data_IF_013786086484
#
_entry.id   IF_013786086484
#
_cell.length_a   1.000
_cell.length_b   1.000
_cell.length_c   1.000
_cell.angle_alpha   90.00
_cell.angle_beta   90.00
_cell.angle_gamma   90.00
#
_symmetry.space_group_name_H-M   'P 1'
#
loop_
_entity.id
_entity.type
_entity.pdbx_description
1 polymer ?
#
# COMPACT_ATOMS: atom_id res chain seq x y z
N UNK A 1 6.62 2.79 -22.65
CA UNK A 1 5.51 1.90 -23.13
C UNK A 1 5.78 0.78 -23.73
N UNK A 2 4.87 -0.41 -23.22
CA UNK A 2 5.62 -1.62 -23.24
C UNK A 2 4.47 -2.30 -24.35
N UNK A 3 4.95 -2.97 -25.31
CA UNK A 3 4.35 -3.91 -26.29
C UNK A 3 4.82 -5.39 -26.22
N UNK A 4 3.97 -6.36 -26.64
CA UNK A 4 2.79 -6.22 -26.30
C UNK A 4 2.65 -5.45 -24.81
N UNK A 5 1.17 -5.07 -24.20
CA UNK A 5 0.87 -4.49 -23.09
C UNK A 5 1.36 -5.68 -21.98
N UNK A 6 1.86 -5.29 -21.25
CA UNK A 6 2.51 -5.37 -19.62
C UNK A 6 1.22 -5.80 -18.94
N UNK A 7 1.59 -7.13 -18.53
CA UNK A 7 0.74 -7.69 -17.01
C UNK A 7 1.47 -7.22 -15.82
N UNK A 8 0.51 -6.48 -14.68
CA UNK A 8 1.40 -5.79 -13.96
C UNK A 8 0.55 -7.09 -12.65
N UNK A 9 1.26 -6.93 -11.90
CA UNK A 9 1.72 -7.96 -10.77
C UNK A 9 2.11 -6.88 -9.20
N UNK A 10 1.48 -7.37 -8.17
CA UNK A 10 1.76 -6.68 -6.94
C UNK A 10 2.26 -7.77 -5.99
N UNK A 11 3.43 -7.74 -5.22
CA UNK A 11 3.37 -8.46 -3.92
C UNK A 11 4.43 -8.15 -3.07
N UNK A 12 4.54 -8.44 -2.05
CA UNK A 12 5.53 -7.90 -0.84
C UNK A 12 6.39 -8.85 0.41
N UNK A 13 7.32 -8.78 -0.16
CA UNK A 13 8.42 -9.73 0.30
C UNK A 13 7.88 -11.16 0.57
N UNK A 14 8.21 -11.51 1.60
CA UNK A 14 8.10 -13.19 1.90
C UNK A 14 6.66 -13.51 2.14
N UNK A 15 5.88 -12.53 2.39
CA UNK A 15 4.04 -12.80 2.85
C UNK A 15 3.62 -13.39 1.81
N UNK A 16 2.76 -14.16 2.60
CA UNK A 16 1.36 -14.64 1.32
C UNK A 16 0.97 -13.59 1.07
N UNK A 17 0.44 -12.90 -0.66
CA UNK A 17 0.14 -12.06 -0.97
C UNK A 17 -1.32 -12.52 -2.13
N UNK A 18 -2.26 -11.84 -1.73
CA UNK A 18 -2.25 -10.86 -1.51
C UNK A 18 -3.07 -10.98 -0.07
N UNK A 19 -2.60 -9.86 1.13
CA UNK A 19 -3.26 -9.70 2.08
C UNK A 19 -5.17 -9.46 2.14
N UNK A 20 -5.58 -9.73 2.85
CA UNK A 20 -7.28 -9.80 3.26
C UNK A 20 -7.23 -8.18 3.03
N UNK A 21 -6.50 -7.20 3.47
CA UNK A 21 -6.90 -5.70 3.76
C UNK A 21 -6.33 -5.23 2.37
N UNK A 22 -6.28 -5.55 1.09
CA UNK A 22 -5.17 -5.30 0.57
C UNK A 22 -6.40 -5.35 -1.07
N UNK A 23 -6.97 -3.99 -1.74
CA UNK A 23 -7.53 -4.27 -2.74
C UNK A 23 -6.22 -3.87 -3.81
N UNK A 24 -6.57 -4.33 -5.63
CA UNK A 24 -5.63 -4.09 -6.20
C UNK A 24 -6.66 -4.12 -7.53
N UNK A 25 -6.45 -2.50 -8.24
CA UNK A 25 -7.32 -2.18 -8.97
C UNK A 25 -6.53 -2.05 -10.19
N UNK A 26 -6.73 -2.76 -11.45
CA UNK A 26 -5.59 -2.66 -12.55
C UNK A 26 -6.46 -2.30 -13.60
N UNK A 27 -6.25 -0.84 -14.36
CA UNK A 27 -7.21 -0.61 -15.34
C UNK A 27 -6.05 -0.34 -16.78
N UNK A 28 -6.67 -0.87 -17.69
CA UNK A 28 -5.88 -0.66 -19.19
C UNK A 28 -6.38 0.56 -19.89
N UNK A 29 -5.30 1.60 -19.86
CA UNK A 29 -5.25 2.69 -20.09
C UNK A 29 -5.60 2.92 -21.81
N UNK A 30 -4.14 2.34 -22.27
CA UNK A 30 -4.82 1.92 -23.85
C UNK A 30 -4.05 0.45 -24.20
N UNK A 31 -4.01 0.30 -25.37
CA UNK A 31 -3.17 -0.75 -25.66
C UNK A 31 -1.87 -1.38 -25.17
N UNK A 32 -1.10 -0.14 -24.78
CA UNK A 32 0.44 -0.39 -24.45
C UNK A 32 1.09 0.73 -22.91
N UNK A 33 -0.40 0.25 -22.12
CA UNK A 33 -0.36 1.15 -20.90
C UNK A 33 -1.26 0.10 -19.96
N UNK A 34 -0.83 0.43 -18.59
CA UNK A 34 -1.60 0.14 -17.51
C UNK A 34 -1.37 0.64 -16.74
N UNK A 35 -2.21 1.35 -15.81
CA UNK A 35 -2.39 1.57 -14.28
C UNK A 35 -2.60 0.54 -13.68
N UNK A 36 -1.76 0.67 -12.51
CA UNK A 36 -2.10 -0.39 -11.32
C UNK A 36 -2.19 0.21 -10.18
N UNK A 37 -3.28 -0.05 -9.30
CA UNK A 37 -3.22 0.93 -8.09
C UNK A 37 -3.36 -0.05 -6.85
N UNK A 38 -2.58 -0.35 -5.50
CA UNK A 38 -2.50 -0.82 -4.54
C UNK A 38 -2.98 0.12 -3.62
N UNK A 39 -4.35 -0.46 -3.31
CA UNK A 39 -5.40 0.34 -2.00
C UNK A 39 -5.10 -0.66 -0.85
N UNK A 40 -4.08 -0.05 0.42
CA UNK A 40 -4.41 -1.05 2.00
C UNK A 40 -5.57 -0.16 2.79
N UNK A 41 -6.59 -0.92 3.11
CA UNK A 41 -7.14 -0.70 4.23
C UNK A 41 -7.20 -0.59 5.38
N UNK A 42 -7.26 -0.01 6.37
CA UNK A 42 -7.30 0.25 7.48
C UNK A 42 -5.94 -0.16 8.02
N UNK A 43 -5.20 0.93 7.34
CA UNK A 43 -3.20 0.43 8.00
C UNK A 43 -3.08 0.19 9.41
N UNK A 44 -2.48 -0.86 9.65
CA UNK A 44 -1.67 -1.01 10.61
C UNK A 44 -0.19 -1.67 10.29
N UNK A 45 0.08 -1.72 11.91
CA UNK A 45 2.05 -1.42 11.74
C UNK A 45 2.18 -3.07 11.28
N UNK A 46 1.46 -4.02 10.91
CA UNK A 46 2.01 -5.42 10.24
C UNK A 46 1.81 -4.98 8.67
N UNK A 47 1.22 -3.85 8.17
CA UNK A 47 1.27 -3.49 7.01
C UNK A 47 2.90 -2.59 6.32
N UNK A 48 3.64 -2.69 7.28
CA UNK A 48 5.08 -2.36 7.43
C UNK A 48 5.61 -3.44 6.30
N UNK A 49 6.73 -2.49 5.11
CA UNK A 49 7.19 -3.48 4.42
C UNK A 49 7.49 -3.14 2.77
N UNK A 50 7.83 -3.73 1.78
CA UNK A 50 8.46 -3.39 0.72
C UNK A 50 7.26 -3.61 -0.16
N UNK A 51 6.43 -2.90 -1.13
CA UNK A 51 5.79 -3.66 -1.71
C UNK A 51 6.58 -3.41 -3.35
N UNK A 52 6.43 -4.48 -3.70
CA UNK A 52 6.78 -4.57 -5.50
C UNK A 52 5.93 -4.43 -6.55
N UNK A 53 5.69 -3.87 -7.37
CA UNK A 53 5.06 -3.27 -8.72
C UNK A 53 5.90 -4.08 -9.76
N UNK A 54 5.71 -5.40 -10.42
CA UNK A 54 6.36 -5.82 -11.70
C UNK A 54 5.75 -5.54 -12.52
N UNK A 55 5.67 -4.83 -14.00
CA UNK A 55 5.62 -5.01 -14.98
C UNK A 55 6.00 -5.84 -15.55
N UNK A 56 5.22 -6.94 -16.45
CA UNK A 56 5.84 -7.42 -17.03
C UNK A 56 4.75 -7.86 -18.19
N UNK A 57 6.09 -8.41 -20.02
CA UNK A 57 5.46 -8.66 -20.93
C UNK A 57 6.44 -9.50 -21.44
N UNK A 58 6.06 -10.42 -22.79
CA UNK A 58 6.74 -11.05 -23.45
C UNK A 58 8.60 -11.04 -23.51
N UNK A 59 8.55 -9.77 -23.58
CA UNK A 59 10.22 -9.48 -23.77
C UNK A 59 10.54 -8.54 -22.61
N UNK A 60 10.48 -8.17 -21.60
CA UNK A 60 11.27 -7.45 -20.60
C UNK A 60 10.17 -7.80 -19.21
N UNK A 61 10.70 -7.49 -18.31
CA UNK A 61 10.07 -7.17 -16.73
C UNK A 61 10.74 -5.64 -16.31
N UNK A 62 9.90 -4.87 -15.83
CA UNK A 62 9.94 -3.53 -15.00
C UNK A 62 9.38 -3.57 -13.54
N UNK A 63 10.53 -3.79 -12.22
CA UNK A 63 10.02 -3.25 -11.28
C UNK A 63 10.18 -2.32 -10.76
N UNK A 64 9.16 -1.63 -10.26
CA UNK A 64 8.91 -0.52 -8.85
C UNK A 64 8.80 -1.38 -7.82
N UNK A 65 9.85 -0.10 -6.35
CA UNK A 65 9.51 -0.52 -5.14
C UNK A 65 9.07 0.47 -4.47
N UNK A 66 8.10 0.69 -3.60
CA UNK A 66 7.23 1.46 -2.50
C UNK A 66 7.72 0.93 -1.15
N UNK A 67 8.60 1.56 -0.03
CA UNK A 67 8.41 1.28 1.01
C UNK A 67 7.68 1.78 1.92
N UNK A 68 6.52 1.28 2.70
CA UNK A 68 5.59 1.76 3.19
C UNK A 68 5.59 1.62 5.24
N UNK A 69 5.70 2.29 5.67
CA UNK A 69 5.98 2.28 6.82
C UNK A 69 5.12 3.23 8.06
N UNK A 70 4.14 2.43 8.67
CA UNK A 70 3.30 2.99 9.48
C UNK A 70 3.56 3.53 10.95
N UNK A 71 3.65 4.51 11.37
CA UNK A 71 4.46 4.43 12.75
C UNK A 71 3.86 4.56 14.30
N UNK A 72 2.28 4.20 13.84
CA UNK A 72 1.54 4.18 14.95
C UNK A 72 -0.30 3.90 14.44
N UNK A 73 -0.91 3.60 15.27
CA UNK A 73 -2.48 3.71 14.83
C UNK A 73 -3.21 4.69 15.09
N UNK A 74 -4.37 5.39 14.33
CA UNK A 74 -4.99 6.88 14.96
C UNK A 74 -6.03 5.86 15.89
N UNK A 75 -5.85 6.35 16.78
CA UNK A 75 -6.59 6.35 17.74
C UNK A 75 -8.12 7.22 18.23
N UNK A 76 -8.82 7.41 17.83
CA UNK A 76 -9.97 8.28 17.86
C UNK A 76 -10.23 7.92 19.52
N UNK A 77 -9.97 8.98 20.30
CA UNK A 77 -10.28 8.62 21.83
C UNK A 77 -11.38 9.81 22.05
N UNK A 78 -12.58 9.07 22.15
CA UNK A 78 -13.60 10.06 22.36
C UNK A 78 -12.90 10.88 24.03
N UNK A 79 -12.67 12.11 23.70
CA UNK A 79 -12.78 12.98 25.55
C UNK A 79 -13.73 12.73 24.94
N UNK A 80 -14.71 11.93 26.47
CA UNK A 80 -15.94 12.69 26.68
C UNK A 80 -16.07 13.81 27.37
N UNK A 81 -17.15 14.50 27.09
CA UNK A 81 -17.43 16.12 27.46
C UNK A 81 -17.18 16.14 28.91
N UNK A 82 -16.42 16.46 29.23
CA UNK A 82 -16.02 17.20 30.43
C UNK A 82 -14.73 16.65 31.65
N UNK A 83 -13.81 16.47 31.03
CA UNK A 83 -12.83 15.53 31.16
C UNK A 83 -11.29 17.17 31.24
N UNK A 84 -11.41 18.36 31.89
CA UNK A 84 -9.94 19.44 32.11
C UNK A 84 -9.26 17.83 32.90
N UNK A 85 -8.25 18.03 32.49
CA UNK A 85 -6.94 17.34 33.43
C UNK A 85 -5.57 17.68 32.36
N UNK A 86 -4.48 19.08 33.31
CA UNK A 86 -3.93 19.50 33.04
C UNK A 86 -3.00 18.15 32.57
N UNK A 87 -2.24 18.23 31.44
CA UNK A 87 -1.31 17.32 31.37
C UNK A 87 0.15 17.81 31.34
N UNK A 88 0.73 18.57 32.59
CA UNK A 88 2.32 19.16 32.32
C UNK A 88 3.08 18.25 31.71
N UNK A 89 3.83 18.65 30.89
CA UNK A 89 4.83 17.51 29.93
C UNK A 89 5.96 17.57 31.36
N UNK A 90 6.25 16.20 31.54
CA UNK A 90 7.67 16.16 31.88
C UNK A 90 8.68 16.01 31.20
N UNK A 91 9.74 17.00 31.44
CA UNK A 91 10.62 16.68 31.34
C UNK A 91 11.64 15.55 30.16
#
# INVERSE_FOLDING_TARGET
MSYPRATVTWSRGDVPWPPANVLIKSDALNHVRVLSTLTISALRRQDNGTYYCAARNEQDMLMAQQDVVVLGECIRSYWGEGAVQNKTLGF
#
